data_IF_434142371240
#
_entry.id   IF_434142371240
#
_cell.length_a   1.000
_cell.length_b   1.000
_cell.length_c   1.000
_cell.angle_alpha   90.00
_cell.angle_beta   90.00
_cell.angle_gamma   90.00
#
_symmetry.space_group_name_H-M   'P 1'
#
loop_
_entity.id
_entity.type
_entity.pdbx_description
1 polymer ?
#
# COMPACT_ATOMS: atom_id res chain seq x y z
N UNK A 1 -0.56 9.68 -3.47
CA UNK A 1 0.00 8.88 -2.96
C UNK A 1 1.46 8.88 -4.10
N UNK A 2 2.77 8.61 -4.04
CA UNK A 2 4.00 8.12 -5.08
C UNK A 2 4.32 6.75 -5.00
N UNK A 3 3.73 6.70 -6.15
CA UNK A 3 4.38 4.57 -6.64
C UNK A 3 5.06 4.41 -7.80
N UNK A 4 6.19 3.34 -7.46
CA UNK A 4 7.50 3.46 -8.23
C UNK A 4 6.81 1.77 -9.20
N UNK A 5 6.88 1.49 -9.81
CA UNK A 5 6.92 0.59 -10.97
C UNK A 5 7.91 0.11 -11.56
N UNK A 6 8.44 -1.45 -11.61
CA UNK A 6 9.44 -2.04 -12.23
C UNK A 6 8.96 -2.92 -13.42
N UNK A 7 9.17 -2.89 -14.21
CA UNK A 7 9.15 -3.95 -15.77
C UNK A 7 9.99 -4.36 -16.56
N UNK A 8 10.68 -5.50 -16.83
CA UNK A 8 11.57 -5.83 -17.56
C UNK A 8 11.50 -5.69 -19.07
N UNK A 9 12.43 -5.81 -20.44
CA UNK A 9 11.90 -5.20 -21.22
C UNK A 9 13.47 -5.78 -21.69
N UNK A 10 13.41 -6.29 -23.25
CA UNK A 10 14.80 -6.86 -23.99
C UNK A 10 15.17 -5.02 -24.58
N UNK A 11 16.15 -4.49 -24.93
CA UNK A 11 16.46 -3.19 -24.88
C UNK A 11 16.29 -2.81 -25.98
N UNK A 12 15.16 -2.08 -26.32
CA UNK A 12 15.22 -1.50 -28.01
C UNK A 12 14.71 0.46 -27.57
N UNK A 13 15.69 0.89 -27.53
CA UNK A 13 15.75 2.71 -26.95
C UNK A 13 14.66 3.77 -27.20
N UNK A 14 13.82 3.44 -28.52
CA UNK A 14 13.10 3.88 -28.89
C UNK A 14 11.04 3.93 -28.28
N UNK A 15 11.01 2.63 -27.13
CA UNK A 15 9.85 1.88 -27.46
C UNK A 15 10.32 2.64 -25.65
N UNK A 16 10.75 2.89 -24.97
CA UNK A 16 10.97 2.65 -23.24
C UNK A 16 10.37 4.26 -22.93
N UNK A 17 9.98 5.30 -23.44
CA UNK A 17 9.06 6.53 -23.54
C UNK A 17 7.77 6.12 -23.40
N UNK A 18 7.47 5.29 -24.97
CA UNK A 18 5.85 4.89 -25.05
C UNK A 18 5.53 3.88 -23.86
N UNK A 19 6.36 3.06 -23.65
CA UNK A 19 5.80 2.37 -22.26
C UNK A 19 6.03 3.23 -20.89
N UNK A 20 6.81 3.91 -20.34
CA UNK A 20 6.94 4.40 -19.59
C UNK A 20 5.43 5.24 -19.45
N UNK A 21 5.27 5.98 -19.88
CA UNK A 21 3.58 6.93 -20.45
C UNK A 21 2.61 5.75 -19.74
N UNK A 22 2.62 4.86 -20.54
CA UNK A 22 1.37 4.26 -20.58
C UNK A 22 1.62 3.60 -19.03
N UNK A 23 2.69 3.00 -18.37
CA UNK A 23 2.65 2.47 -16.94
C UNK A 23 2.06 3.59 -16.30
N UNK A 24 2.17 5.08 -16.39
CA UNK A 24 2.16 6.03 -15.48
C UNK A 24 0.49 6.40 -15.81
N UNK A 25 0.11 6.26 -16.98
CA UNK A 25 -1.24 6.37 -17.41
C UNK A 25 -2.11 5.42 -16.70
N UNK A 26 -2.24 4.66 -16.49
CA UNK A 26 -2.82 3.38 -16.19
C UNK A 26 -2.66 3.28 -14.17
N UNK A 27 -1.30 3.39 -13.74
CA UNK A 27 -1.32 3.63 -12.39
C UNK A 27 -2.02 5.23 -12.19
N UNK A 28 -2.35 6.21 -12.77
CA UNK A 28 -3.35 7.08 -12.21
C UNK A 28 -4.22 6.54 -12.30
N UNK A 29 -4.94 6.59 -13.60
CA UNK A 29 -6.12 5.85 -13.85
C UNK A 29 -6.68 5.23 -12.43
N UNK A 30 -6.00 3.49 -12.52
CA UNK A 30 -6.33 2.54 -10.96
C UNK A 30 -6.16 3.42 -10.14
N UNK A 31 -5.29 4.11 -9.52
CA UNK A 31 -5.17 4.46 -7.68
C UNK A 31 -5.59 5.84 -7.97
N UNK A 32 -5.71 6.64 -8.68
CA UNK A 32 -7.14 7.62 -8.80
C UNK A 32 -8.67 8.16 -8.61
N UNK A 33 -8.88 6.80 -8.58
CA UNK A 33 -10.47 6.27 -8.63
C UNK A 33 -10.21 5.93 -7.37
N UNK A 34 -9.73 5.49 -6.53
CA UNK A 34 -9.69 4.19 -5.46
C UNK A 34 -9.23 5.41 -4.23
N UNK A 35 -9.90 4.78 -2.72
CA UNK A 35 -9.35 5.29 -1.40
C UNK A 35 -8.18 4.28 -0.98
N UNK A 36 -7.42 4.85 0.13
CA UNK A 36 -5.99 4.00 0.47
C UNK A 36 -6.61 2.58 0.66
N UNK A 37 -6.99 1.96 1.30
CA UNK A 37 -7.95 0.54 2.15
C UNK A 37 -8.11 0.01 0.46
N UNK A 38 -8.95 0.25 0.11
CA UNK A 38 -9.05 -0.30 -1.42
C UNK A 38 -7.70 -0.58 -2.07
N UNK A 39 -7.01 0.89 -2.91
CA UNK A 39 -5.54 0.32 -3.08
C UNK A 39 -4.57 -0.79 -2.48
N UNK A 40 -4.96 -0.55 -1.32
CA UNK A 40 -4.19 -1.95 -0.45
C UNK A 40 -4.57 -3.40 -0.80
N UNK A 41 -5.88 -3.18 -0.78
CA UNK A 41 -6.38 -4.40 -1.31
C UNK A 41 -6.23 -4.87 -2.78
N UNK A 42 -5.85 -4.18 -3.79
CA UNK A 42 -5.26 -4.01 -4.96
C UNK A 42 -3.83 -4.46 -5.29
N UNK A 43 -3.28 -3.99 -4.41
CA UNK A 43 -1.97 -4.38 -4.25
C UNK A 43 -1.44 -5.87 -3.75
N UNK A 44 -2.51 -6.14 -2.90
CA UNK A 44 -1.81 -7.56 -2.07
C UNK A 44 -1.83 -8.65 -3.41
N UNK A 45 -2.93 -8.99 -4.33
CA UNK A 45 -2.67 -9.88 -5.64
C UNK A 45 -2.09 -9.20 -6.66
N UNK A 46 -1.20 -8.30 -6.62
CA UNK A 46 -0.20 -7.49 -7.84
C UNK A 46 -1.62 -6.79 -8.59
N UNK A 47 -2.52 -6.66 -8.74
CA UNK A 47 -3.66 -6.90 -10.07
C UNK A 47 -3.69 -5.67 -10.71
N UNK A 48 -2.72 -4.38 -10.57
CA UNK A 48 -1.93 -3.36 -11.22
C UNK A 48 -1.33 -4.03 -11.84
N UNK A 49 -0.16 -4.60 -11.37
CA UNK A 49 1.08 -4.95 -12.58
C UNK A 49 0.55 -5.89 -13.80
N UNK A 50 -0.82 -7.02 -13.16
CA UNK A 50 -1.30 -7.78 -14.44
C UNK A 50 -1.59 -6.65 -15.36
N UNK A 51 -2.46 -5.72 -14.99
CA UNK A 51 -3.10 -4.90 -15.67
C UNK A 51 -2.27 -4.13 -16.71
N UNK A 52 -1.23 -3.58 -16.34
CA UNK A 52 -0.11 -2.85 -16.72
C UNK A 52 0.65 -4.21 -17.92
N UNK A 53 0.85 -5.40 -17.51
CA UNK A 53 0.92 -6.74 -18.50
C UNK A 53 0.02 -6.28 -19.72
N UNK A 54 -0.69 -6.33 -19.22
CA UNK A 54 -2.05 -6.83 -20.62
C UNK A 54 -2.04 -5.46 -21.27
N UNK A 55 -2.13 -4.32 -20.89
CA UNK A 55 -2.39 -2.96 -21.99
C UNK A 55 -1.55 -2.70 -22.51
N UNK A 56 0.36 -3.10 -22.33
CA UNK A 56 1.29 -2.78 -22.66
C UNK A 56 1.62 -3.78 -23.82
N UNK A 57 1.16 -4.87 -23.82
CA UNK A 57 1.44 -5.83 -24.45
C UNK A 57 1.49 -5.57 -26.15
N UNK A 58 0.57 -4.68 -26.75
CA UNK A 58 0.40 -3.85 -28.08
C UNK A 58 1.68 -3.26 -28.55
N UNK A 59 2.65 -3.02 -27.48
CA UNK A 59 3.47 -1.80 -27.36
C UNK A 59 4.84 -2.86 -27.66
N UNK A 60 5.43 -3.77 -26.31
CA UNK A 60 5.85 -4.61 -26.19
C UNK A 60 5.59 -5.85 -24.99
N UNK A 61 5.77 -7.22 -25.35
CA UNK A 61 5.65 -7.57 -23.86
C UNK A 61 6.81 -7.49 -22.42
N UNK A 62 5.93 -7.47 -22.08
CA UNK A 62 6.43 -6.35 -20.60
C UNK A 62 6.87 -8.25 -19.81
N UNK A 63 7.93 -8.24 -19.10
CA UNK A 63 8.02 -9.44 -18.06
C UNK A 63 8.15 -8.46 -16.87
N UNK A 64 7.37 -9.59 -15.93
CA UNK A 64 7.25 -9.31 -14.28
C UNK A 64 7.12 -7.44 -13.75
N UNK A 65 6.15 -6.97 -14.29
CA UNK A 65 5.82 -5.62 -13.86
C UNK A 65 5.14 -6.18 -12.48
N UNK A 66 5.87 -4.99 -11.44
CA UNK A 66 5.27 -5.24 -10.33
C UNK A 66 5.57 -3.70 -9.37
N UNK A 67 4.68 -3.34 -8.71
CA UNK A 67 4.97 -2.27 -7.74
C UNK A 67 5.49 -2.57 -6.89
N UNK A 68 6.76 -1.87 -6.87
CA UNK A 68 8.47 -1.58 -6.32
C UNK A 68 8.22 -1.14 -4.70
N UNK A 69 6.91 0.02 -4.99
CA UNK A 69 7.60 0.78 -3.62
C UNK A 69 6.23 2.30 -3.66
N UNK A 70 5.84 2.12 -2.68
CA UNK A 70 4.43 3.07 -2.70
C UNK A 70 4.47 4.01 -1.48
N UNK A 71 4.68 5.28 -1.53
CA UNK A 71 5.74 6.63 -0.44
C UNK A 71 4.25 7.44 -0.38
N UNK A 72 3.91 7.68 0.95
CA UNK A 72 2.81 8.44 1.22
C UNK A 72 3.28 9.91 1.10
N UNK A 73 2.91 11.07 0.22
CA UNK A 73 3.60 12.00 -0.08
C UNK A 73 3.02 12.90 1.33
N UNK A 74 1.68 13.24 1.28
CA UNK A 74 0.90 13.75 2.12
C UNK A 74 -0.12 12.76 3.16
N UNK A 75 0.65 13.00 4.67
CA UNK A 75 0.02 11.86 5.65
C UNK A 75 -1.43 13.18 5.31
N UNK A 76 -2.74 12.19 5.64
CA UNK A 76 -4.09 12.66 5.79
C UNK A 76 -3.89 12.57 7.19
N UNK A 77 -4.89 14.08 8.10
CA UNK A 77 -4.85 14.37 9.59
C UNK A 77 -5.52 12.36 10.31
N UNK A 78 -4.62 12.97 11.24
CA UNK A 78 -5.27 11.84 12.05
C UNK A 78 -6.83 11.69 12.27
N UNK A 79 -7.23 10.34 12.17
CA UNK A 79 -8.85 10.81 12.23
C UNK A 79 -9.25 9.32 12.73
N UNK A 80 -9.69 9.48 14.13
CA UNK A 80 -10.09 8.61 15.23
C UNK A 80 -11.02 7.53 15.01
N UNK A 81 -12.46 8.38 14.26
CA UNK A 81 -13.54 7.52 13.57
C UNK A 81 -13.22 6.88 12.55
N UNK A 82 -12.03 7.33 11.78
CA UNK A 82 -11.83 6.66 10.56
C UNK A 82 -10.93 5.27 10.88
N UNK A 83 -10.02 5.56 11.72
CA UNK A 83 -9.03 4.88 12.18
C UNK A 83 -9.81 3.24 12.61
N UNK A 84 -10.72 3.53 13.88
CA UNK A 84 -12.05 2.84 13.99
C UNK A 84 -12.39 2.06 13.26
N UNK A 85 -13.27 2.50 12.26
CA UNK A 85 -13.89 1.87 11.58
C UNK A 85 -12.70 1.27 10.47
N UNK A 86 -11.60 1.49 10.19
CA UNK A 86 -10.57 0.44 9.63
C UNK A 86 -10.14 -0.92 11.06
N UNK A 87 -10.37 -0.70 11.95
CA UNK A 87 -9.46 -1.27 13.18
C UNK A 87 -10.58 -2.30 13.53
N UNK A 88 -12.36 -2.55 13.41
CA UNK A 88 -13.88 -2.08 13.64
C UNK A 88 -14.01 -3.97 13.06
N UNK A 89 -14.46 -4.81 13.47
CA UNK A 89 -14.43 -6.16 13.34
C UNK A 89 -15.32 -6.26 12.00
N UNK A 90 -14.83 -5.88 10.94
CA UNK A 90 -15.17 -6.35 9.50
C UNK A 90 -14.22 -7.57 8.67
N UNK A 91 -14.50 -8.53 8.95
CA UNK A 91 -13.74 -9.61 8.54
C UNK A 91 -12.69 -9.66 7.01
N UNK A 92 -12.69 -8.68 6.76
CA UNK A 92 -11.68 -8.60 5.47
C UNK A 92 -10.15 -9.07 6.05
N UNK A 93 -9.84 -9.72 5.62
CA UNK A 93 -8.26 -10.59 5.68
C UNK A 93 -7.82 -9.52 7.03
N UNK A 94 -7.67 -9.98 8.02
CA UNK A 94 -6.27 -9.81 9.19
C UNK A 94 -5.48 -10.71 8.63
N UNK A 95 -4.33 -10.18 7.56
CA UNK A 95 -3.16 -10.67 7.22
C UNK A 95 -2.63 -11.59 8.43
N UNK A 96 -2.15 -12.76 7.86
CA UNK A 96 -1.75 -13.89 8.64
C UNK A 96 -0.84 -13.20 9.97
N UNK A 97 -1.34 -13.63 11.06
CA UNK A 97 -0.50 -12.74 12.48
C UNK A 97 0.30 -13.61 12.69
N UNK A 98 1.77 -13.16 12.20
CA UNK A 98 3.40 -13.94 12.01
C UNK A 98 2.97 -13.18 13.90
N UNK A 99 2.69 -14.47 14.29
CA UNK A 99 3.02 -14.71 16.09
C UNK A 99 4.61 -14.94 16.16
N UNK A 100 5.29 -13.82 16.37
CA UNK A 100 6.42 -13.59 17.16
C UNK A 100 5.76 -13.44 18.86
N UNK A 101 6.39 -14.41 19.18
CA UNK A 101 5.81 -14.14 20.59
C UNK A 101 6.51 -13.32 21.44
N UNK A 102 5.74 -12.26 21.78
CA UNK A 102 6.28 -11.12 22.50
C UNK A 102 6.63 -11.20 23.79
N UNK A 103 7.96 -10.63 24.01
CA UNK A 103 8.81 -10.56 24.83
C UNK A 103 8.30 -10.04 26.39
N UNK A 104 7.81 -10.77 27.67
CA UNK A 104 6.92 -10.15 28.27
C UNK A 104 7.40 -8.99 29.13
N UNK A 105 8.27 -8.43 29.01
CA UNK A 105 8.75 -6.92 29.22
C UNK A 105 8.18 -5.73 28.44
N UNK A 106 7.69 -6.40 27.59
CA UNK A 106 6.76 -5.26 26.43
C UNK A 106 6.06 -4.61 27.40
N UNK A 107 6.19 -3.48 28.19
CA UNK A 107 4.82 -2.54 28.54
C UNK A 107 4.78 -1.37 27.37
N UNK A 108 3.48 -1.40 26.92
CA UNK A 108 3.11 -0.12 26.00
C UNK A 108 3.34 0.95 26.95
N UNK A 109 3.70 2.16 26.45
CA UNK A 109 4.04 3.26 27.46
C UNK A 109 2.73 4.02 27.27
N UNK A 110 1.70 3.93 26.27
CA UNK A 110 0.31 4.81 26.68
C UNK A 110 -0.14 4.16 27.63
N UNK A 111 -0.36 2.75 28.11
CA UNK A 111 -0.97 2.00 29.36
C UNK A 111 -0.29 2.85 30.50
N UNK A 112 1.00 2.94 30.25
CA UNK A 112 1.56 3.55 31.96
C UNK A 112 1.56 4.89 31.77
N UNK A 113 1.24 6.24 30.89
CA UNK A 113 0.44 7.45 30.72
C UNK A 113 -0.31 7.39 31.84
N UNK A 114 -1.63 6.74 30.91
CA UNK A 114 -2.85 6.69 31.46
C UNK A 114 -3.11 5.89 33.48
N UNK A 115 -1.70 4.98 33.76
CA UNK A 115 -2.19 4.51 34.47
C UNK A 115 -1.49 5.49 35.71
N UNK A 116 -0.30 6.46 35.35
CA UNK A 116 0.46 7.23 36.52
C UNK A 116 -0.83 8.56 36.47
N UNK A 117 -1.48 9.14 36.05
CA UNK A 117 -2.58 9.83 36.05
C UNK A 117 -3.65 9.78 36.59
N UNK A 118 -3.83 8.66 36.85
CA UNK A 118 -4.82 7.88 37.56
C UNK A 118 -4.62 7.77 38.87
N UNK A 119 -3.59 7.65 39.43
CA UNK A 119 -2.37 7.58 40.55
C UNK A 119 -2.16 8.87 41.20
N UNK A 120 -2.08 10.33 40.13
CA UNK A 120 -2.02 11.82 40.96
C UNK A 120 -3.34 12.37 41.31
N UNK A 121 -4.33 11.89 41.27
CA UNK A 121 -5.62 12.58 41.50
C UNK A 121 -6.41 11.85 43.01
N UNK A 122 -5.85 10.73 43.18
CA UNK A 122 -6.42 10.63 45.06
C UNK A 122 -5.39 10.93 45.99
#
# INVERSE_FOLDING_TARGET
VRMFVIAFTKKRPDQVKKIRKKMTDIMTAEAGKVSLRELVKKLIPESIGKEIEKQTQGIFPLKNAMVRKVKILKKPKFDITKLMELHGDGGDDAGVEMLRPENEEAVNTLSAEVAAAMVDED
#
